data_IF_763437068803
#
_entry.id   IF_763437068803
#
_cell.length_a   1.000
_cell.length_b   1.000
_cell.length_c   1.000
_cell.angle_alpha   90.00
_cell.angle_beta   90.00
_cell.angle_gamma   90.00
#
_symmetry.space_group_name_H-M   'P 1'
#
loop_
_entity.id
_entity.type
_entity.pdbx_description
1 polymer ?
#
# COMPACT_ATOMS: atom_id res chain seq x y z
N UNK A 1 8.03 10.92 -31.41
CA UNK A 1 7.88 12.41 -30.36
C UNK A 1 7.19 11.43 -29.77
N UNK A 2 7.38 10.73 -28.38
CA UNK A 2 5.96 10.25 -27.56
C UNK A 2 7.02 9.02 -26.70
N UNK A 3 7.86 10.23 -25.91
CA UNK A 3 8.56 9.67 -24.33
C UNK A 3 8.57 10.41 -23.47
N UNK A 4 8.23 11.52 -23.20
CA UNK A 4 8.20 13.05 -22.45
C UNK A 4 6.83 12.78 -21.59
N UNK A 5 5.63 11.90 -21.62
CA UNK A 5 4.62 11.56 -20.68
C UNK A 5 4.26 10.84 -19.51
N UNK A 6 5.10 9.54 -19.77
CA UNK A 6 5.45 8.75 -18.53
C UNK A 6 6.25 9.28 -17.50
N UNK A 7 7.12 10.58 -17.40
CA UNK A 7 7.90 10.93 -15.99
C UNK A 7 7.36 11.73 -15.24
N UNK A 8 6.11 12.63 -16.33
CA UNK A 8 5.40 13.07 -15.10
C UNK A 8 4.43 12.70 -14.19
N UNK A 9 3.83 11.26 -14.52
CA UNK A 9 2.98 10.56 -13.82
C UNK A 9 4.01 9.90 -12.68
N UNK A 10 4.91 9.81 -12.77
CA UNK A 10 5.72 8.94 -11.71
C UNK A 10 6.61 9.86 -10.50
N UNK A 11 6.65 10.64 -10.77
CA UNK A 11 6.67 12.18 -9.88
C UNK A 11 5.20 12.44 -9.06
N UNK A 12 5.02 12.46 -9.75
CA UNK A 12 3.15 12.75 -8.96
C UNK A 12 2.69 11.54 -8.09
N UNK A 13 2.91 10.16 -8.92
CA UNK A 13 2.77 8.88 -7.72
C UNK A 13 3.30 8.98 -6.72
N UNK A 14 4.74 9.10 -6.89
CA UNK A 14 5.55 9.03 -5.49
C UNK A 14 4.82 10.18 -4.58
N UNK A 15 4.77 11.41 -4.86
CA UNK A 15 4.30 12.49 -4.21
C UNK A 15 3.04 12.10 -3.21
N UNK A 16 1.64 11.60 -3.70
CA UNK A 16 1.02 11.66 -3.25
C UNK A 16 1.45 9.76 -2.71
N UNK A 17 1.98 9.48 -2.63
CA UNK A 17 2.33 8.15 -1.31
C UNK A 17 2.88 8.32 0.00
N UNK A 18 3.97 9.49 -0.35
CA UNK A 18 4.51 9.97 0.80
C UNK A 18 3.77 10.77 1.86
N UNK A 19 2.47 11.09 0.72
CA UNK A 19 1.07 11.61 1.81
C UNK A 19 0.18 10.96 2.38
N UNK A 20 0.22 9.97 2.10
CA UNK A 20 -0.22 8.73 2.78
C UNK A 20 0.34 8.17 3.81
N UNK A 21 1.47 8.48 3.92
CA UNK A 21 2.72 7.85 5.11
C UNK A 21 2.63 9.24 5.89
N UNK A 22 1.99 10.72 5.81
CA UNK A 22 1.34 11.46 6.72
C UNK A 22 0.20 11.35 7.29
N UNK A 23 -0.15 10.22 7.16
CA UNK A 23 -1.82 10.09 7.78
C UNK A 23 -1.65 9.46 9.34
N UNK A 24 -0.55 8.86 8.59
CA UNK A 24 -0.15 8.20 10.43
C UNK A 24 0.25 9.00 11.68
N UNK A 25 -0.66 8.80 12.80
CA UNK A 25 -0.52 9.96 13.79
C UNK A 25 0.42 9.50 14.53
N UNK A 26 1.44 10.70 14.61
CA UNK A 26 3.01 11.22 15.53
C UNK A 26 2.70 10.43 16.41
N UNK A 27 1.67 9.94 17.22
CA UNK A 27 0.99 9.65 18.57
C UNK A 27 1.65 8.60 19.24
N UNK A 28 2.64 8.80 20.43
CA UNK A 28 3.12 7.13 20.95
C UNK A 28 2.01 6.61 22.12
N UNK A 29 0.94 6.93 22.00
CA UNK A 29 0.22 6.51 22.54
C UNK A 29 -1.62 6.39 22.91
N UNK A 30 -2.41 5.57 23.21
CA UNK A 30 -3.52 5.10 22.79
C UNK A 30 -4.34 5.95 22.48
N UNK A 31 -4.62 6.18 20.96
CA UNK A 31 -5.26 6.87 20.69
C UNK A 31 -6.26 7.47 20.89
N UNK A 32 -7.51 6.35 21.32
CA UNK A 32 -8.80 6.87 20.70
C UNK A 32 -9.53 6.77 22.79
N UNK A 33 -9.63 7.79 23.27
CA UNK A 33 -10.63 7.57 24.95
C UNK A 33 -12.10 7.49 24.22
N UNK A 34 -12.22 6.10 25.43
CA UNK A 34 -13.76 5.32 25.21
C UNK A 34 -14.39 5.90 25.62
N UNK A 35 -14.69 7.36 25.44
CA UNK A 35 -16.11 8.52 25.74
C UNK A 35 -16.95 9.00 25.35
N UNK A 36 -16.41 7.82 23.62
CA UNK A 36 -17.19 8.40 23.10
C UNK A 36 -17.04 7.70 21.49
N UNK A 37 -17.19 6.56 21.54
CA UNK A 37 -17.25 5.42 20.57
C UNK A 37 -17.28 5.93 18.66
N UNK A 38 -18.03 7.00 18.39
CA UNK A 38 -18.30 7.49 17.09
C UNK A 38 -17.49 8.21 16.74
N UNK A 39 -16.59 9.22 17.63
CA UNK A 39 -15.23 10.05 17.20
C UNK A 39 -13.82 9.11 17.04
N UNK A 40 -13.99 8.19 18.40
CA UNK A 40 -12.90 7.48 18.25
C UNK A 40 -12.70 6.69 16.62
N UNK A 41 -14.32 6.04 16.06
CA UNK A 41 -14.17 5.26 14.76
C UNK A 41 -13.80 6.67 13.73
N UNK A 42 -14.36 8.09 13.85
CA UNK A 42 -14.14 9.15 12.90
C UNK A 42 -12.17 8.94 12.90
N UNK A 43 -11.38 9.32 14.14
CA UNK A 43 -10.55 9.60 14.22
C UNK A 43 -9.59 8.29 14.22
N UNK A 44 -10.19 7.38 13.95
CA UNK A 44 -9.29 6.01 13.18
C UNK A 44 -8.99 6.15 12.00
N UNK A 45 -10.12 6.36 11.35
CA UNK A 45 -10.42 6.35 9.97
C UNK A 45 -9.74 7.56 9.37
N UNK A 46 -9.73 8.52 9.95
CA UNK A 46 -8.73 9.69 9.59
C UNK A 46 -7.80 9.83 9.38
N UNK A 47 -6.91 9.24 10.63
CA UNK A 47 -5.39 9.00 11.07
C UNK A 47 -5.23 7.79 11.59
N UNK A 48 -5.16 6.53 11.13
CA UNK A 48 -4.80 5.63 11.73
C UNK A 48 -3.44 4.99 12.15
N UNK A 49 -3.72 5.18 13.50
CA UNK A 49 -2.38 5.07 14.35
C UNK A 49 -1.04 4.22 14.09
N UNK A 50 -0.07 3.92 14.49
CA UNK A 50 0.88 2.83 14.07
C UNK A 50 0.19 1.55 15.15
N UNK A 51 0.76 0.40 14.37
CA UNK A 51 0.29 -0.89 14.70
C UNK A 51 1.35 -1.91 15.35
N UNK A 52 1.52 -1.79 16.49
CA UNK A 52 2.68 -2.76 16.65
C UNK A 52 2.22 -4.36 16.22
N UNK A 53 1.03 -4.71 16.11
CA UNK A 53 0.48 -5.80 15.81
C UNK A 53 -0.84 -5.74 15.29
N UNK A 54 -1.22 -6.96 15.01
CA UNK A 54 -2.24 -7.35 14.35
C UNK A 54 -2.81 -8.77 13.86
N UNK A 55 -3.40 -9.31 13.57
CA UNK A 55 -4.11 -10.30 13.38
C UNK A 55 -5.59 -10.68 12.70
N UNK A 56 -6.24 -10.97 11.57
CA UNK A 56 -6.91 -11.11 10.87
C UNK A 56 -6.88 -11.81 9.79
N UNK A 57 -8.49 -12.65 9.84
CA UNK A 57 -8.75 -13.01 8.56
C UNK A 57 -10.11 -12.37 7.61
N UNK A 58 -10.10 -13.09 6.21
CA UNK A 58 -10.71 -12.69 5.51
C UNK A 58 -11.03 -13.74 4.34
N UNK A 59 -12.32 -13.45 4.11
CA UNK A 59 -12.87 -14.39 3.21
C UNK A 59 -13.39 -13.88 1.60
N UNK A 60 -13.21 -13.73 0.75
CA UNK A 60 -13.59 -13.54 -0.66
C UNK A 60 -12.69 -11.71 -0.35
N UNK A 61 -11.14 -12.39 -0.89
CA UNK A 61 -10.71 -10.98 -0.66
C UNK A 61 -11.14 -9.97 -1.86
N UNK A 62 -11.29 -8.57 -2.02
CA UNK A 62 -11.58 -7.49 -2.78
C UNK A 62 -10.17 -7.62 -4.08
N UNK A 63 -8.83 -8.00 -3.47
CA UNK A 63 -7.93 -7.91 -4.23
C UNK A 63 -8.35 -9.62 -5.15
N UNK A 64 -8.19 -9.54 -6.20
CA UNK A 64 -8.13 -11.09 -6.96
C UNK A 64 -6.45 -11.57 -7.07
N UNK A 65 -6.53 -13.01 -6.49
CA UNK A 65 -5.39 -13.76 -6.48
C UNK A 65 -4.64 -13.76 -7.69
N UNK A 66 -3.34 -13.14 -7.57
CA UNK A 66 -2.33 -13.24 -9.00
C UNK A 66 -1.63 -14.30 -8.46
N UNK A 67 -1.66 -15.81 -9.38
CA UNK A 67 -0.87 -16.78 -9.79
C UNK A 67 0.13 -17.10 -10.89
N UNK A 68 1.48 -17.17 -10.39
CA UNK A 68 2.50 -17.43 -11.60
C UNK A 68 2.99 -19.02 -10.93
N UNK A 69 3.52 -19.54 -12.22
CA UNK A 69 4.56 -20.48 -12.11
C UNK A 69 5.76 -19.97 -12.45
N UNK A 70 6.00 -18.91 -12.78
CA UNK A 70 7.55 -18.31 -12.41
C UNK A 70 7.41 -16.82 -12.26
N UNK A 71 8.01 -16.52 -12.19
CA UNK A 71 8.34 -15.00 -11.35
C UNK A 71 8.76 -14.33 -13.52
N UNK A 72 8.60 -14.99 -14.30
CA UNK A 72 8.64 -14.25 -15.35
C UNK A 72 7.65 -14.48 -16.78
N UNK A 73 6.69 -15.16 -15.76
CA UNK A 73 5.26 -15.28 -16.48
C UNK A 73 4.35 -14.81 -16.09
N UNK A 74 3.55 -14.02 -16.99
CA UNK A 74 2.51 -13.26 -16.35
C UNK A 74 1.29 -13.64 -15.76
N UNK A 75 0.90 -13.30 -14.18
CA UNK A 75 0.41 -13.83 -13.20
C UNK A 75 -1.02 -14.24 -14.15
N UNK A 76 -1.98 -15.17 -13.69
CA UNK A 76 -3.02 -15.89 -13.55
C UNK A 76 -4.10 -15.02 -12.62
N UNK A 77 -4.60 -14.01 -12.87
CA UNK A 77 -5.82 -13.67 -12.02
C UNK A 77 -7.29 -14.89 -11.67
N UNK A 78 -6.72 -14.92 -10.20
CA UNK A 78 -8.27 -15.82 -10.13
C UNK A 78 -9.39 -15.20 -9.71
N UNK A 79 -10.26 -16.04 -10.01
CA UNK A 79 -11.54 -14.95 -9.42
C UNK A 79 -11.73 -15.19 -7.97
N UNK A 80 -12.49 -13.72 -7.48
CA UNK A 80 -12.66 -13.95 -6.21
C UNK A 80 -13.02 -15.38 -5.12
N UNK A 81 -11.85 -15.71 -4.32
CA UNK A 81 -12.53 -17.44 -4.04
C UNK A 81 -12.63 -17.29 -2.71
N UNK A 82 -13.77 -18.19 -1.81
CA UNK A 82 -14.58 -17.98 -1.07
C UNK A 82 -13.74 -19.15 0.20
N UNK A 83 -12.41 -18.66 -0.09
CA UNK A 83 -11.38 -19.28 1.29
C UNK A 83 -11.22 -18.41 2.26
N UNK A 84 -11.29 -18.14 3.52
CA UNK A 84 -10.78 -17.91 4.65
C UNK A 84 -9.14 -17.55 4.78
N UNK A 85 -8.71 -17.06 4.43
CA UNK A 85 -7.22 -16.15 4.78
C UNK A 85 -7.09 -15.64 6.03
N UNK A 86 -5.86 -16.20 6.34
CA UNK A 86 -5.25 -15.44 7.79
C UNK A 86 -3.96 -14.81 7.44
N UNK A 87 -3.70 -14.01 7.95
CA UNK A 87 -2.74 -13.12 8.35
C UNK A 87 -2.60 -12.20 9.59
N UNK A 88 -1.18 -12.07 9.61
CA UNK A 88 -0.42 -11.33 10.88
C UNK A 88 0.09 -10.04 10.26
N UNK A 89 0.12 -8.75 10.96
CA UNK A 89 1.34 -7.84 10.21
C UNK A 89 1.42 -6.95 11.53
N UNK A 90 2.14 -6.26 11.44
CA UNK A 90 2.54 -4.54 11.67
C UNK A 90 3.02 -3.47 10.87
N UNK A 91 2.74 -2.21 11.11
CA UNK A 91 2.56 -0.70 10.38
C UNK A 91 3.49 -0.07 11.57
N UNK A 92 4.39 0.58 10.87
CA UNK A 92 5.81 1.50 12.68
C UNK A 92 5.88 2.15 11.33
N UNK A 93 6.48 3.77 11.40
CA UNK A 93 6.74 4.72 10.57
C UNK A 93 8.21 3.95 10.03
N UNK A 94 9.07 3.52 10.12
CA UNK A 94 9.90 2.99 9.67
C UNK A 94 10.16 2.02 8.81
N UNK A 95 9.34 1.10 8.92
CA UNK A 95 8.87 -0.46 8.04
C UNK A 95 7.28 -1.26 8.87
N UNK A 96 7.41 -2.41 7.93
CA UNK A 96 5.98 -2.84 8.15
C UNK A 96 6.21 -4.22 8.07
N UNK A 97 5.43 -4.97 8.23
CA UNK A 97 5.86 -6.36 7.54
C UNK A 97 4.12 -7.08 7.47
N UNK A 98 4.22 -7.89 6.31
CA UNK A 98 2.75 -9.25 6.81
C UNK A 98 2.98 -10.68 6.61
N UNK A 99 2.77 -11.61 6.95
CA UNK A 99 2.86 -12.67 7.10
C UNK A 99 1.54 -13.49 6.69
N UNK A 100 1.31 -14.37 5.73
CA UNK A 100 0.09 -14.75 5.00
C UNK A 100 0.17 -16.38 5.20
N UNK A 101 -0.58 -16.75 6.57
CA UNK A 101 -0.93 -18.31 6.64
C UNK A 101 -1.24 -18.98 5.33
N UNK A 102 -2.02 -18.39 4.49
CA UNK A 102 -2.80 -19.02 3.80
C UNK A 102 -4.42 -19.04 4.05
N UNK A 103 -5.08 -20.21 3.25
CA UNK A 103 -6.08 -20.82 3.86
C UNK A 103 -6.29 -22.17 4.71
N UNK A 104 -7.35 -22.60 4.99
CA UNK A 104 -7.28 -23.69 5.43
C UNK A 104 -6.66 -25.01 4.43
N UNK A 105 -6.98 -24.92 2.96
CA UNK A 105 -6.31 -25.64 2.64
C UNK A 105 -4.90 -25.66 2.26
N UNK A 106 -3.84 -24.24 2.67
CA UNK A 106 -2.81 -23.94 1.93
C UNK A 106 -2.51 -22.61 1.19
N UNK A 107 -1.73 -22.64 0.38
CA UNK A 107 -1.55 -21.49 -0.42
C UNK A 107 -1.95 -21.83 -1.79
N UNK A 108 -2.72 -20.80 -2.42
CA UNK A 108 -3.63 -21.20 -3.70
C UNK A 108 -1.83 -21.10 -4.72
N UNK A 109 -1.75 -22.02 -5.40
CA UNK A 109 -0.20 -22.29 -6.66
C UNK A 109 -1.16 -22.47 -8.06
N UNK A 110 -0.31 -22.36 -8.76
CA UNK A 110 -0.61 -22.78 -10.03
C UNK A 110 0.26 -24.18 -10.66
N UNK A 111 -0.53 -25.48 -10.67
CA UNK A 111 -0.16 -26.64 -11.06
C UNK A 111 0.07 -27.04 -12.22
N UNK A 112 1.03 -27.61 -12.45
CA UNK A 112 1.61 -27.99 -14.06
C UNK A 112 -0.06 -28.53 -15.11
N UNK A 113 -0.15 -28.17 -15.79
CA UNK A 113 -1.08 -27.70 -16.68
C UNK A 113 -2.23 -26.75 -16.38
N UNK A 114 -1.94 -25.71 -15.81
CA UNK A 114 -2.68 -24.49 -15.52
C UNK A 114 -4.31 -24.67 -14.61
N UNK A 115 -3.84 -25.37 -13.97
CA UNK A 115 -4.79 -25.92 -12.93
C UNK A 115 -4.51 -25.25 -11.85
N UNK A 116 -5.37 -24.86 -11.09
CA UNK A 116 -5.29 -23.93 -9.76
C UNK A 116 -5.36 -25.46 -8.24
N UNK A 117 -4.62 -25.45 -8.06
CA UNK A 117 -4.29 -26.20 -6.79
C UNK A 117 -4.05 -25.68 -5.42
N UNK A 118 -3.76 -26.51 -4.30
CA UNK A 118 -3.50 -26.04 -2.79
C UNK A 118 -1.94 -26.66 -2.54
N UNK A 119 -1.04 -25.68 -2.20
CA UNK A 119 0.32 -26.37 -1.13
C UNK A 119 -0.03 -26.03 0.09
N UNK A 120 -0.04 -27.05 1.11
CA UNK A 120 0.46 -26.92 2.72
C UNK A 120 1.44 -25.98 2.70
N UNK A 121 0.99 -24.78 3.91
CA UNK A 121 1.79 -24.03 4.65
C UNK A 121 2.32 -24.71 5.60
N UNK A 122 3.81 -24.86 5.89
CA UNK A 122 4.32 -25.30 6.91
C UNK A 122 4.60 -24.11 7.73
N UNK A 123 3.74 -24.78 9.40
CA UNK A 123 3.84 -23.59 10.52
C UNK A 123 5.77 -22.88 10.53
N UNK A 124 5.77 -21.28 10.45
CA UNK A 124 6.69 -20.72 10.78
C UNK A 124 7.41 -20.39 9.22
N UNK A 125 6.91 -21.53 8.17
CA UNK A 125 7.59 -21.00 6.93
C UNK A 125 6.64 -20.31 6.00
N UNK A 126 5.36 -20.02 6.51
CA UNK A 126 4.95 -19.07 5.71
C UNK A 126 5.23 -17.93 4.84
N UNK A 127 4.52 -17.24 3.89
CA UNK A 127 5.40 -16.15 2.78
C UNK A 127 5.18 -14.69 3.92
N UNK A 128 6.06 -14.05 4.00
CA UNK A 128 6.08 -12.46 4.63
C UNK A 128 6.81 -11.89 3.75
N UNK A 129 5.96 -11.09 3.30
CA UNK A 129 6.18 -9.30 2.93
C UNK A 129 6.93 -8.77 4.16
N UNK A 130 7.68 -7.42 3.69
CA UNK A 130 8.03 -6.53 4.89
C UNK A 130 9.03 -5.30 4.26
N UNK A 131 9.32 -4.31 4.93
CA UNK A 131 10.02 -3.01 4.65
C UNK A 131 10.41 -3.41 6.03
N UNK A 132 12.38 -2.25 5.93
CA UNK A 132 12.84 -1.41 6.75
C UNK A 132 13.06 -0.14 6.38
N UNK A 133 13.47 0.63 6.49
CA UNK A 133 13.39 2.55 6.56
C UNK A 133 14.58 2.14 5.44
N UNK A 134 15.36 0.68 4.81
CA UNK A 134 16.27 1.03 3.62
C UNK A 134 15.63 0.02 2.31
N UNK A 135 14.89 -0.42 2.55
CA UNK A 135 14.79 -1.73 1.32
C UNK A 135 13.04 -2.37 1.78
N UNK A 136 12.36 -2.87 0.51
CA UNK A 136 11.59 -3.89 0.93
C UNK A 136 12.29 -5.16 0.93
N UNK A 137 11.10 -6.47 1.06
CA UNK A 137 11.53 -7.79 1.08
C UNK A 137 10.94 -8.44 1.60
N UNK A 138 10.71 -9.35 0.69
CA UNK A 138 9.85 -10.69 0.64
C UNK A 138 10.88 -12.20 0.75
N UNK A 139 10.08 -12.90 2.01
CA UNK A 139 10.22 -14.07 1.99
C UNK A 139 9.57 -15.12 1.39
N UNK A 140 10.09 -16.25 0.83
CA UNK A 140 8.87 -16.96 0.17
C UNK A 140 9.24 -18.18 0.10
N UNK A 141 8.87 -19.50 -0.53
CA UNK A 141 9.63 -20.72 -1.17
C UNK A 141 9.86 -21.11 0.18
N UNK A 142 9.12 -20.97 1.40
CA UNK A 142 9.25 -22.19 2.53
C UNK A 142 10.89 -21.49 2.67
N UNK A 143 10.72 -19.86 2.98
CA UNK A 143 11.78 -19.26 3.51
C UNK A 143 13.62 -19.71 2.62
N UNK A 144 13.12 -20.32 1.94
CA UNK A 144 14.58 -20.65 0.60
C UNK A 144 14.66 -19.43 -0.04
N UNK A 145 13.92 -18.48 -0.58
CA UNK A 145 13.98 -17.52 -1.62
C UNK A 145 13.60 -15.92 -0.89
N UNK A 146 14.81 -15.26 -0.69
CA UNK A 146 14.65 -13.95 -0.75
C UNK A 146 14.82 -12.98 -1.72
N UNK A 147 13.55 -12.10 -1.50
CA UNK A 147 13.59 -10.58 -2.58
C UNK A 147 14.11 -9.61 -1.68
N UNK A 148 14.96 -8.58 -2.39
CA UNK A 148 15.22 -7.23 -1.97
C UNK A 148 14.89 -6.18 -3.11
N UNK A 149 14.45 -5.33 -2.73
CA UNK A 149 13.77 -4.21 -3.53
C UNK A 149 14.64 -2.68 -3.05
N UNK A 150 14.95 -2.02 -3.40
CA UNK A 150 14.98 -0.43 -2.66
C UNK A 150 14.33 0.26 -2.76
N UNK A 151 13.92 1.40 -1.63
CA UNK A 151 12.59 1.95 -1.49
C UNK A 151 13.15 3.87 -2.21
N UNK A 152 12.00 4.14 -2.58
CA UNK A 152 11.92 5.07 -3.85
C UNK A 152 12.99 6.08 -3.52
N UNK A 153 12.54 6.65 -1.97
CA UNK A 153 13.56 7.24 -1.71
C UNK A 153 14.90 7.14 -1.26
N UNK A 154 15.41 6.00 -1.38
CA UNK A 154 16.91 5.78 -1.01
C UNK A 154 17.75 5.46 -2.72
N UNK A 155 18.88 5.75 -2.19
CA UNK A 155 20.05 5.07 -3.57
C UNK A 155 19.99 3.75 -3.62
N UNK A 156 19.46 4.00 -5.33
CA UNK A 156 18.85 2.15 -6.03
C UNK A 156 17.84 2.05 -6.35
N UNK A 157 16.86 3.49 -5.48
CA UNK A 157 15.38 3.66 -5.68
C UNK A 157 14.66 3.58 -6.76
N UNK A 158 14.96 3.29 -8.03
CA UNK A 158 14.52 4.57 -9.02
C UNK A 158 14.28 3.63 -10.11
N UNK A 159 12.70 3.68 -10.80
CA UNK A 159 12.09 3.11 -12.11
C UNK A 159 10.86 2.44 -11.44
N UNK A 160 10.17 2.65 -12.71
CA UNK A 160 8.81 1.83 -12.26
C UNK A 160 7.98 0.38 -11.47
N UNK A 161 9.29 -0.50 -11.40
CA UNK A 161 8.64 -1.17 -10.24
C UNK A 161 9.22 -1.07 -8.78
N UNK A 162 9.76 0.20 -8.46
CA UNK A 162 10.06 0.73 -7.32
C UNK A 162 8.78 1.35 -6.64
N UNK A 163 8.27 2.38 -7.89
CA UNK A 163 7.31 2.94 -7.62
C UNK A 163 6.42 2.05 -7.60
N UNK A 164 6.18 0.92 -7.89
CA UNK A 164 4.79 -0.23 -8.23
C UNK A 164 5.32 -0.89 -6.73
N UNK A 165 6.43 -0.75 -6.08
CA UNK A 165 6.43 -1.40 -4.69
C UNK A 165 5.65 -0.27 -3.69
N UNK A 166 6.38 0.79 -3.73
CA UNK A 166 5.77 1.70 -3.04
C UNK A 166 4.30 1.77 -3.19
N UNK A 167 3.23 1.29 -3.75
CA UNK A 167 2.00 1.45 -3.91
C UNK A 167 1.44 0.25 -3.14
N UNK A 168 2.21 -0.99 -3.58
CA UNK A 168 2.11 -1.85 -2.84
C UNK A 168 1.72 -1.65 -0.95
N UNK A 169 2.93 -0.96 -0.74
CA UNK A 169 2.86 -0.08 0.95
C UNK A 169 1.62 -0.14 1.36
N UNK A 170 0.61 0.45 0.61
CA UNK A 170 -0.67 1.53 0.96
C UNK A 170 -1.34 0.17 1.23
N UNK A 171 -1.76 -1.38 0.72
CA UNK A 171 -2.44 -2.38 0.95
C UNK A 171 -2.39 -3.05 2.34
N UNK A 172 -1.16 -3.11 2.94
CA UNK A 172 -1.87 -2.78 4.30
C UNK A 172 -2.69 -2.10 5.44
N UNK A 173 -2.03 -0.78 4.73
CA UNK A 173 -3.31 0.23 5.21
C UNK A 173 -4.75 0.01 5.00
N UNK A 174 -5.11 -0.81 3.38
CA UNK A 174 -6.27 -0.76 3.13
C UNK A 174 -7.03 -1.69 3.55
N UNK A 175 -6.11 -2.68 4.14
CA UNK A 175 -7.36 -3.69 5.14
C UNK A 175 -7.59 -3.34 6.94
N UNK A 176 -6.15 -2.21 7.04
CA UNK A 176 -6.79 -1.47 8.26
C UNK A 176 -8.06 -0.57 8.10
N UNK A 177 -8.63 -0.21 7.14
CA UNK A 177 -9.47 1.24 6.63
C UNK A 177 -10.81 0.79 6.94
N UNK A 178 -11.09 -0.59 7.82
CA UNK A 178 -12.30 -0.83 7.97
C UNK A 178 -13.23 -1.51 7.03
N UNK A 179 -12.92 -1.95 5.81
CA UNK A 179 -13.45 -2.42 4.29
C UNK A 179 -14.15 -0.76 3.53
N UNK A 180 -13.15 0.09 3.49
CA UNK A 180 -13.53 1.01 3.05
C UNK A 180 -12.25 1.05 1.64
N UNK A 181 -11.47 0.08 1.61
CA UNK A 181 -10.77 -0.46 0.44
C UNK A 181 -10.92 -0.10 -1.17
N UNK A 182 -12.62 -0.29 -1.26
CA UNK A 182 -13.05 0.04 -2.88
C UNK A 182 -12.81 1.53 -2.88
N UNK A 183 -12.80 2.63 -1.96
CA UNK A 183 -12.38 3.91 -1.90
C UNK A 183 -10.99 3.79 -2.30
N UNK A 184 -10.39 3.12 -1.89
CA UNK A 184 -8.28 3.49 -2.38
C UNK A 184 -8.16 3.99 -0.94
N UNK A 185 -6.97 4.36 -1.10
CA UNK A 185 -5.61 4.79 -0.08
C UNK A 185 -5.80 6.28 0.16
N UNK A 186 -6.47 6.93 -0.26
CA UNK A 186 -5.92 8.49 -0.33
C UNK A 186 -6.71 8.69 0.88
N UNK A 187 -6.11 10.06 1.58
CA UNK A 187 -6.72 10.67 2.62
C UNK A 187 -8.23 11.08 2.80
N UNK A 188 -8.67 10.72 3.96
CA UNK A 188 -10.00 10.43 4.49
C UNK A 188 -10.43 11.68 4.90
N UNK A 189 -11.38 12.69 4.45
CA UNK A 189 -11.87 13.95 4.97
C UNK A 189 -13.58 13.66 5.80
N UNK A 190 -13.38 14.15 7.04
CA UNK A 190 -15.06 14.05 7.29
C UNK A 190 -15.59 15.27 7.21
N UNK A 191 -16.85 15.11 6.25
CA UNK A 191 -16.72 16.62 6.15
C UNK A 191 -18.19 16.97 7.15
N UNK A 192 -18.81 16.21 7.90
CA UNK A 192 -19.64 16.29 8.89
C UNK A 192 -19.36 14.97 9.80
N UNK A 193 -20.54 14.72 10.94
CA UNK A 193 -20.33 13.86 12.05
C UNK A 193 -20.26 12.57 11.22
N UNK A 194 -21.24 12.38 9.88
CA UNK A 194 -21.73 11.09 9.79
C UNK A 194 -21.05 11.52 8.16
N UNK A 195 -20.90 12.23 7.32
CA UNK A 195 -20.15 12.24 5.93
C UNK A 195 -19.08 12.29 5.87
N UNK A 196 -18.16 11.31 4.84
CA UNK A 196 -16.64 11.79 4.86
C UNK A 196 -16.66 11.32 2.97
N UNK A 197 -15.34 11.84 2.69
CA UNK A 197 -14.75 11.84 1.51
C UNK A 197 -13.13 11.12 1.28
N UNK A 198 -12.66 10.42 0.27
CA UNK A 198 -11.42 10.30 0.09
C UNK A 198 -11.16 10.36 -0.77
N UNK A 199 -9.48 10.92 -0.97
CA UNK A 199 -9.31 11.67 -2.01
C UNK A 199 -8.74 10.67 -2.91
N UNK A 200 -9.14 10.66 -4.48
CA UNK A 200 -8.37 10.08 -5.23
C UNK A 200 -6.56 10.41 -5.13
N UNK A 201 -5.85 9.32 -5.55
CA UNK A 201 -4.52 8.46 -5.80
C UNK A 201 -4.20 9.05 -6.86
N UNK A 202 -3.64 9.91 -7.67
CA UNK A 202 -3.21 9.99 -8.92
C UNK A 202 -2.41 8.96 -9.36
N UNK A 203 -2.41 8.48 -10.55
CA UNK A 203 -1.50 8.25 -11.46
C UNK A 203 -1.86 6.52 -10.92
N UNK A 204 -2.98 5.80 -10.15
CA UNK A 204 -3.35 4.50 -9.60
C UNK A 204 -4.70 4.18 -10.24
N UNK A 205 -4.95 4.29 -11.15
CA UNK A 205 -6.43 3.45 -12.11
C UNK A 205 -7.35 3.11 -10.92
N UNK A 206 -6.88 2.37 -9.91
CA UNK A 206 -7.58 1.27 -9.02
C UNK A 206 -7.76 2.06 -7.80
N UNK A 207 -7.80 3.08 -7.80
CA UNK A 207 -7.93 4.11 -6.50
C UNK A 207 -8.40 5.37 -6.11
N UNK A 208 -10.05 5.35 -6.64
CA UNK A 208 -10.36 6.40 -7.45
C UNK A 208 -10.82 7.48 -6.64
N UNK A 209 -11.19 7.35 -5.40
CA UNK A 209 -11.43 8.33 -3.93
C UNK A 209 -13.12 7.74 -3.85
N UNK A 210 -13.63 8.37 -3.24
CA UNK A 210 -14.91 8.94 -3.13
C UNK A 210 -15.77 9.47 -2.29
N UNK A 211 -16.78 9.27 -2.00
CA UNK A 211 -17.67 9.07 -0.89
C UNK A 211 -18.16 8.22 -0.28
N UNK A 212 -18.22 8.38 1.19
CA UNK A 212 -19.59 7.72 2.07
C UNK A 212 -20.12 8.16 3.46
N UNK A 213 -20.86 7.35 3.76
CA UNK A 213 -21.76 7.97 5.30
C UNK A 213 -22.41 6.84 5.88
N UNK A 214 -22.24 7.24 7.23
CA UNK A 214 -22.60 6.11 8.53
C UNK A 214 -24.44 6.41 8.22
N UNK A 215 -24.78 5.19 8.07
CA UNK A 215 -26.55 5.22 7.91
C UNK A 215 -27.15 4.70 9.29
N UNK A 216 -25.95 3.93 9.97
CA UNK A 216 -27.00 3.07 11.29
C UNK A 216 -26.03 3.30 12.08
N UNK A 217 -26.12 3.57 13.19
CA UNK A 217 -25.37 3.61 14.50
C UNK A 217 -26.43 2.44 15.63
N UNK A 218 -25.73 2.16 16.75
CA UNK A 218 -25.90 0.72 17.92
C UNK A 218 -26.41 2.13 18.81
N UNK A 219 -26.84 1.64 20.17
CA UNK A 219 -27.48 2.38 21.28
C UNK A 219 -26.42 2.49 21.85
N UNK A 220 -25.26 2.39 21.56
CA UNK A 220 -23.82 2.99 22.50
C UNK A 220 -23.42 3.67 21.39
N UNK A 221 -23.34 4.21 20.00
CA UNK A 221 -23.12 5.03 19.31
C UNK A 221 -22.22 4.65 18.50
N UNK A 222 -21.77 3.65 18.39
CA UNK A 222 -21.39 2.60 17.59
C UNK A 222 -21.40 2.82 16.00
N UNK A 223 -20.65 2.98 15.05
CA UNK A 223 -21.10 2.86 13.66
C UNK A 223 -21.94 1.09 13.27
N UNK A 224 -22.94 1.29 12.86
CA UNK A 224 -23.15 -0.09 12.59
C UNK A 224 -23.46 -0.19 11.00
N UNK A 225 -23.48 0.28 10.09
CA UNK A 225 -23.31 0.68 8.71
C UNK A 225 -22.98 1.83 8.27
N UNK A 226 -22.34 1.68 6.65
CA UNK A 226 -21.93 2.68 6.42
C UNK A 226 -22.09 2.59 4.86
N UNK A 227 -22.62 3.52 3.65
CA UNK A 227 -23.26 3.30 2.68
C UNK A 227 -22.21 4.35 1.88
N UNK A 228 -21.67 3.83 0.96
CA UNK A 228 -20.00 4.26 0.24
C UNK A 228 -20.35 4.25 -1.58
N UNK A 229 -19.65 5.31 -1.71
CA UNK A 229 -19.52 5.53 -3.43
C UNK A 229 -18.47 5.48 -4.33
N UNK A 230 -17.85 4.72 -4.49
CA UNK A 230 -16.36 4.72 -5.03
C UNK A 230 -16.75 5.04 -6.35
N UNK A 231 -15.62 6.18 -6.92
CA UNK A 231 -15.81 7.23 -8.32
C UNK A 231 -15.14 6.12 -9.35
N UNK A 232 -15.71 5.64 -10.48
CA UNK A 232 -15.21 4.81 -11.71
C UNK A 232 -14.25 5.91 -12.67
N UNK A 233 -13.06 6.27 -12.21
CA UNK A 233 -12.55 7.40 -13.24
C UNK A 233 -12.23 7.25 -14.79
N UNK A 234 -12.65 5.76 -15.10
CA UNK A 234 -12.60 6.05 -17.46
C UNK A 234 -14.17 6.03 -17.26
N UNK A 235 -14.95 5.45 -16.32
CA UNK A 235 -16.94 5.63 -17.08
C UNK A 235 -17.77 6.53 -16.23
N UNK A 236 -17.28 7.34 -15.35
CA UNK A 236 -18.41 8.50 -14.94
C UNK A 236 -19.59 7.74 -13.86
N UNK A 237 -19.45 6.61 -14.27
CA UNK A 237 -20.14 5.80 -13.37
C UNK A 237 -19.96 5.69 -11.53
N UNK A 238 -20.45 5.23 -10.71
CA UNK A 238 -20.00 4.76 -9.41
C UNK A 238 -20.59 3.37 -9.21
N UNK A 239 -19.98 2.67 -7.98
CA UNK A 239 -19.96 1.49 -7.54
C UNK A 239 -20.80 1.97 -6.51
N UNK A 240 -21.62 1.34 -5.89
CA UNK A 240 -22.22 2.11 -4.93
C UNK A 240 -21.65 0.68 -4.02
N UNK A 241 -21.39 0.43 -3.01
CA UNK A 241 -21.59 -0.45 -1.73
C UNK A 241 -21.34 0.08 -0.44
N UNK A 242 -21.87 -1.57 0.29
CA UNK A 242 -22.28 -1.33 2.00
C UNK A 242 -21.43 -1.83 2.69
N UNK A 243 -20.66 -1.77 3.95
CA UNK A 243 -20.25 -1.48 5.10
C UNK A 243 -21.02 -2.34 6.41
N UNK A 244 -20.62 -2.75 6.73
CA UNK A 244 -21.36 -3.51 8.07
C UNK A 244 -20.55 -4.01 8.92
N UNK A 245 -20.74 -3.12 10.50
CA UNK A 245 -20.21 -3.76 11.20
C UNK A 245 -20.83 -4.79 12.17
N UNK A 246 -20.01 -5.30 13.06
CA UNK A 246 -20.22 -6.34 14.20
C UNK A 246 -19.06 -6.01 15.59
N UNK A 247 -19.96 -5.60 16.63
CA UNK A 247 -18.79 -5.61 17.72
C UNK A 247 -19.12 -6.97 18.91
N UNK A 248 -18.36 -6.75 19.23
CA UNK A 248 -18.28 -7.83 20.51
C UNK A 248 -18.53 -6.70 21.44
N UNK A 249 -19.27 -7.60 22.70
CA UNK A 249 -19.78 -7.30 23.78
C UNK A 249 -18.34 -6.23 25.21
N UNK A 250 -17.44 -6.83 24.83
CA UNK A 250 -16.33 -6.39 25.77
C UNK A 250 -15.54 -5.33 25.06
N UNK A 251 -15.68 -5.24 23.53
CA UNK A 251 -15.14 -3.92 22.85
C UNK A 251 -15.45 -3.05 22.22
N UNK A 252 -15.37 -1.97 22.66
CA UNK A 252 -16.35 -1.15 22.08
C UNK A 252 -16.20 0.08 20.71
N UNK A 253 -14.28 -0.52 20.62
CA UNK A 253 -13.98 0.02 19.13
C UNK A 253 -12.92 -0.94 19.55
N UNK A 254 -12.52 -1.41 17.78
CA UNK A 254 -12.62 -1.18 16.51
C UNK A 254 -13.85 -2.28 16.58
N UNK A 255 -14.49 -3.07 15.68
CA UNK A 255 -15.65 -4.20 15.40
C UNK A 255 -13.92 -5.33 15.08
N UNK A 256 -15.00 -5.97 15.43
CA UNK A 256 -14.66 -7.64 15.68
C UNK A 256 -14.68 -7.78 14.21
N UNK A 257 -15.91 -7.52 13.35
CA UNK A 257 -16.29 -8.55 11.88
C UNK A 257 -16.14 -7.29 11.22
N UNK A 258 -16.10 -7.05 9.66
CA UNK A 258 -16.81 -5.85 9.03
C UNK A 258 -17.06 -6.36 7.87
N UNK A 259 -18.69 -6.63 7.09
CA UNK A 259 -18.78 -7.46 6.15
C UNK A 259 -19.10 -6.01 5.02
N UNK A 260 -18.36 -6.48 3.82
CA UNK A 260 -18.50 -4.87 2.66
C UNK A 260 -19.18 -6.36 1.79
N UNK A 261 -20.48 -5.58 1.01
CA UNK A 261 -21.46 -5.94 0.26
C UNK A 261 -21.27 -4.93 -1.19
N UNK A 262 -21.02 -5.66 -2.23
CA UNK A 262 -20.85 -4.52 -3.35
C UNK A 262 -21.38 -5.47 -4.77
N UNK A 263 -21.87 -4.76 -5.84
CA UNK A 263 -21.94 -5.20 -7.05
C UNK A 263 -21.28 -5.53 -7.96
N UNK A 264 -20.46 -6.48 -8.04
CA UNK A 264 -19.87 -6.43 -9.37
C UNK A 264 -20.15 -6.43 -10.94
N UNK A 265 -20.22 -6.40 -11.80
CA UNK A 265 -20.31 -6.57 -13.12
C UNK A 265 -20.43 -7.52 -13.45
N UNK A 266 -19.55 -7.83 -13.15
CA UNK A 266 -19.04 -9.75 -13.84
C UNK A 266 -19.40 -10.96 -12.80
N UNK A 267 -19.05 -10.54 -11.66
CA UNK A 267 -19.38 -11.58 -10.34
C UNK A 267 -20.80 -11.60 -9.34
N UNK A 268 -21.29 -10.29 -9.95
CA UNK A 268 -23.23 -10.06 -9.60
C UNK A 268 -22.54 -9.63 -7.64
N UNK A 269 -23.76 -9.97 -6.87
CA UNK A 269 -23.54 -9.24 -5.16
C UNK A 269 -22.42 -9.97 -5.12
N UNK A 270 -21.50 -9.12 -4.53
CA UNK A 270 -20.17 -9.95 -3.80
C UNK A 270 -20.40 -9.40 -2.18
N UNK A 271 -20.19 -10.54 -1.24
CA UNK A 271 -20.09 -10.09 0.12
C UNK A 271 -18.67 -10.74 0.48
N UNK A 272 -18.00 -9.33 1.11
CA UNK A 272 -16.19 -10.16 1.45
C UNK A 272 -16.73 -9.72 2.70
N UNK A 273 -15.91 -10.71 3.62
CA UNK A 273 -16.25 -10.90 5.18
C UNK A 273 -14.92 -10.98 5.83
N UNK A 274 -14.73 -9.75 6.67
CA UNK A 274 -13.46 -9.74 7.64
C UNK A 274 -13.92 -10.17 8.97
N UNK A 275 -12.51 -10.56 9.56
CA UNK A 275 -12.34 -10.56 10.97
C UNK A 275 -10.96 -10.09 11.91
N UNK A 276 -11.14 -8.57 12.64
CA UNK A 276 -10.06 -8.49 13.06
C UNK A 276 -9.80 -9.30 14.61
N UNK A 277 -8.96 -10.68 14.51
CA UNK A 277 -9.11 -10.72 15.82
C UNK A 277 -8.15 -10.27 17.08
N UNK A 278 -7.61 -9.43 16.60
CA UNK A 278 -6.59 -9.06 17.63
C UNK A 278 -5.70 -7.57 16.91
N UNK A 279 -5.27 -6.50 17.59
CA UNK A 279 -4.78 -5.61 17.24
C UNK A 279 -4.04 -5.06 18.21
N UNK A 280 -2.61 -4.36 18.08
CA UNK A 280 -2.41 -3.62 19.29
C UNK A 280 -1.41 -2.25 18.66
N UNK A 281 -2.07 -0.90 19.19
CA UNK A 281 -1.66 0.19 18.75
C UNK A 281 -0.57 0.25 19.62
N UNK A 282 0.58 1.64 18.44
CA UNK A 282 1.38 1.72 19.35
C UNK A 282 2.96 1.23 18.35
N UNK A 283 3.69 2.08 19.21
CA UNK A 283 5.07 2.02 18.36
C UNK A 283 5.65 0.36 18.70
N UNK A 284 6.63 -0.35 18.15
CA UNK A 284 7.28 -1.62 18.17
C UNK A 284 8.96 -1.20 18.64
N UNK A 285 9.14 -1.18 19.91
CA UNK A 285 10.51 -0.60 20.59
C UNK A 285 11.38 -1.66 20.26
N UNK A 286 10.87 -3.19 19.58
CA UNK A 286 11.90 -3.57 19.14
C UNK A 286 12.48 -3.79 17.31
N UNK A 287 11.46 -3.31 16.87
CA UNK A 287 11.67 -2.52 15.48
C UNK A 287 11.93 -1.15 14.76
N UNK A 288 13.15 -0.53 15.56
CA UNK A 288 12.82 0.96 15.32
C UNK A 288 13.71 1.55 13.94
N UNK A 289 13.81 0.66 13.75
CA UNK A 289 14.57 0.65 11.95
C UNK A 289 13.71 -0.40 11.04
N UNK A 290 12.52 -0.42 11.38
CA UNK A 290 11.57 -1.31 10.76
C UNK A 290 11.87 -2.70 10.84
N UNK A 291 11.09 -3.89 10.12
CA UNK A 291 11.30 -4.94 9.95
C UNK A 291 12.29 -5.93 8.73
N UNK A 292 13.14 -6.50 9.78
CA UNK A 292 14.17 -7.33 8.15
C UNK A 292 14.14 -8.71 8.04
N UNK A 293 14.86 -9.49 7.43
CA UNK A 293 14.14 -10.87 7.08
C UNK A 293 14.56 -11.68 8.06
N UNK A 294 16.16 -11.42 8.59
CA UNK A 294 16.26 -12.15 9.74
C UNK A 294 15.29 -12.04 10.84
N UNK A 295 14.46 -11.46 11.46
CA UNK A 295 13.37 -11.65 12.53
C UNK A 295 12.36 -12.87 12.13
N UNK A 296 11.99 -13.04 10.87
CA UNK A 296 11.23 -13.69 10.76
C UNK A 296 11.71 -15.31 10.40
N UNK A 297 12.47 -14.95 9.45
CA UNK A 297 13.71 -16.14 8.82
C UNK A 297 13.57 -17.95 9.69
N UNK A 298 13.18 -18.56 9.72
CA UNK A 298 13.56 -19.95 10.48
C UNK A 298 14.69 -20.88 10.07
N UNK A 299 15.06 -20.50 8.86
CA UNK A 299 16.06 -21.29 8.51
C UNK A 299 17.47 -21.29 8.38
N UNK A 300 18.50 -21.42 9.13
CA UNK A 300 19.96 -21.21 9.62
C UNK A 300 20.53 -22.06 8.08
N UNK A 301 19.82 -22.11 7.43
CA UNK A 301 21.02 -23.12 5.92
C UNK A 301 20.72 -21.61 5.05
N UNK A 302 21.79 -21.94 3.94
CA UNK A 302 21.96 -20.62 2.94
C UNK A 302 20.67 -20.35 2.17
N UNK A 303 20.47 -19.45 1.56
CA UNK A 303 19.11 -19.64 0.50
C UNK A 303 19.46 -20.06 -0.51
N UNK A 304 17.86 -20.51 -1.22
CA UNK A 304 18.54 -21.27 -2.88
C UNK A 304 18.10 -20.44 -3.88
N UNK A 305 17.81 -18.85 -3.54
CA UNK A 305 17.49 -18.04 -4.38
C UNK A 305 17.44 -16.71 -3.61
N UNK A 306 18.20 -15.41 -3.97
CA UNK A 306 18.63 -14.26 -3.51
C UNK A 306 18.36 -13.53 -4.90
N UNK A 307 17.36 -12.61 -4.64
CA UNK A 307 16.90 -11.45 -6.13
C UNK A 307 17.56 -10.39 -4.98
N UNK A 308 18.06 -8.76 -5.65
CA UNK A 308 18.17 -7.44 -5.71
C UNK A 308 17.50 -6.60 -6.56
N UNK A 309 16.67 -6.06 -6.47
CA UNK A 309 16.10 -5.07 -7.21
C UNK A 309 16.69 -3.40 -7.20
N UNK A 310 17.74 -3.11 -8.28
CA UNK A 310 18.29 -1.78 -7.78
C UNK A 310 17.90 -0.96 -9.26
N UNK A 311 17.47 0.31 -9.33
CA UNK A 311 17.59 1.25 -10.28
C UNK A 311 16.42 0.50 -11.87
N UNK A 312 15.68 -0.59 -11.62
CA UNK A 312 14.94 -0.74 -12.60
C UNK A 312 15.83 -2.09 -12.79
N UNK A 313 17.00 -2.43 -12.14
CA UNK A 313 18.18 -3.71 -12.77
C UNK A 313 17.42 -4.77 -11.63
N UNK A 314 17.54 -6.05 -11.95
CA UNK A 314 16.78 -7.19 -11.00
C UNK A 314 18.19 -8.27 -11.11
N UNK A 315 18.88 -8.20 -10.12
CA UNK A 315 19.63 -9.38 -9.93
C UNK A 315 19.81 -10.63 -9.35
N UNK A 316 20.03 -11.86 -9.60
CA UNK A 316 19.53 -13.11 -9.21
C UNK A 316 20.80 -13.91 -8.53
N UNK A 317 20.75 -14.56 -7.63
CA UNK A 317 21.71 -15.26 -7.09
C UNK A 317 21.02 -16.63 -6.83
N UNK A 318 21.43 -17.78 -7.35
CA UNK A 318 21.16 -18.76 -6.82
C UNK A 318 22.16 -20.13 -6.22
N UNK A 319 21.81 -20.60 -5.53
CA UNK A 319 22.85 -21.40 -4.55
C UNK A 319 23.84 -22.51 -5.57
N UNK A 320 23.39 -22.43 -6.48
CA UNK A 320 24.35 -23.07 -7.53
C UNK A 320 25.37 -22.36 -8.41
N UNK A 321 25.05 -21.03 -8.51
CA UNK A 321 25.42 -19.69 -8.70
C UNK A 321 24.91 -18.86 -9.36
N UNK A 322 25.11 -18.01 -10.55
CA UNK A 322 24.10 -17.21 -11.70
C UNK A 322 23.52 -17.72 -12.33
N UNK A 323 21.61 -17.78 -12.15
CA UNK A 323 20.94 -18.50 -12.34
C UNK A 323 20.95 -18.16 -14.21
N UNK A 324 20.68 -18.98 -15.24
CA UNK A 324 20.25 -19.35 -16.40
C UNK A 324 18.95 -18.25 -16.97
N UNK A 325 19.32 -17.28 -16.75
CA UNK A 325 17.83 -16.58 -16.62
C UNK A 325 17.95 -14.81 -16.88
N UNK A 326 19.38 -14.11 -16.50
CA UNK A 326 19.25 -12.95 -17.27
C UNK A 326 20.34 -12.63 -17.93
N UNK A 327 19.78 -12.38 -19.49
CA UNK A 327 20.06 -11.51 -20.59
C UNK A 327 19.96 -10.35 -20.24
N UNK A 328 20.45 -9.39 -19.53
CA UNK A 328 20.36 -8.35 -18.81
C UNK A 328 21.91 -8.19 -18.57
N UNK A 329 22.73 -8.59 -19.30
CA UNK A 329 23.87 -7.51 -19.37
C UNK A 329 23.88 -6.13 -20.00
N UNK A 330 24.15 -5.30 -19.80
CA UNK A 330 23.86 -4.11 -20.23
C UNK A 330 23.96 -3.51 -21.99
N UNK A 331 23.02 -3.83 -22.74
CA UNK A 331 23.31 -3.39 -23.75
C UNK A 331 24.62 -2.66 -24.43
N UNK A 332 24.31 -1.55 -23.60
CA UNK A 332 25.81 -1.44 -23.88
C UNK A 332 26.32 -0.36 -22.23
N UNK A 333 27.43 -0.32 -21.81
CA UNK A 333 27.99 -0.06 -20.67
C UNK A 333 27.32 1.75 -21.08
N UNK A 334 26.89 2.13 -19.74
CA UNK A 334 26.45 3.28 -19.84
C UNK A 334 27.20 4.41 -20.15
N UNK A 335 26.70 4.92 -21.00
CA UNK A 335 27.96 5.88 -21.85
C UNK A 335 28.40 6.96 -20.42
N UNK A 336 29.80 6.94 -20.37
CA UNK A 336 30.37 8.48 -19.30
C UNK A 336 28.98 8.93 -19.43
N UNK A 337 28.59 8.96 -18.06
CA UNK A 337 27.66 10.38 -17.56
C UNK A 337 27.73 11.26 -18.75
N UNK A 338 27.37 11.45 -19.70
CA UNK A 338 27.61 12.44 -20.75
C UNK A 338 27.17 13.81 -20.55
N UNK A 339 27.62 14.90 -20.63
CA UNK A 339 27.37 16.33 -20.37
C UNK A 339 25.80 16.70 -20.55
N UNK A 340 24.97 15.58 -21.13
CA UNK A 340 23.72 16.35 -21.74
C UNK A 340 22.63 15.67 -20.58
N UNK A 341 23.08 15.81 -19.25
CA UNK A 341 22.23 15.96 -18.50
C UNK A 341 22.71 17.22 -17.17
N UNK A 342 23.71 17.75 -17.95
CA UNK A 342 24.04 19.52 -16.94
C UNK A 342 22.83 20.11 -18.04
N UNK A 343 22.10 20.56 -18.72
CA UNK A 343 21.93 21.30 -19.22
C UNK A 343 20.03 21.29 -18.98
N UNK A 344 19.89 19.94 -18.42
CA UNK A 344 18.58 19.98 -18.01
C UNK A 344 18.34 20.55 -16.43
N UNK A 345 19.78 20.34 -15.83
CA UNK A 345 19.75 21.44 -14.42
C UNK A 345 20.19 22.89 -14.85
N UNK A 346 20.33 22.97 -15.58
CA UNK A 346 20.51 24.45 -15.95
C UNK A 346 18.94 25.05 -16.36
N UNK A 347 18.25 24.39 -17.51
CA UNK A 347 17.26 24.79 -17.50
C UNK A 347 16.51 24.67 -16.14
N UNK A 348 16.41 23.76 -15.61
CA UNK A 348 15.81 23.48 -14.04
C UNK A 348 15.94 25.06 -13.33
N UNK A 349 17.18 25.33 -12.91
CA UNK A 349 17.54 25.97 -12.72
C UNK A 349 17.48 27.64 -13.08
N UNK A 350 17.26 27.82 -14.55
CA UNK A 350 16.68 28.58 -15.65
C UNK A 350 14.98 29.34 -15.09
N UNK A 351 14.36 28.24 -15.01
CA UNK A 351 12.97 28.43 -14.58
C UNK A 351 12.95 28.27 -13.02
N UNK A 352 13.59 28.01 -11.90
CA UNK A 352 13.36 28.92 -10.64
C UNK A 352 13.84 29.97 -10.68
N UNK A 353 14.96 30.32 -11.55
CA UNK A 353 15.64 31.61 -11.56
C UNK A 353 14.87 32.70 -11.75
N UNK A 354 13.87 32.65 -13.33
CA UNK A 354 12.95 33.42 -13.44
C UNK A 354 11.70 33.29 -12.78
N UNK A 355 11.25 32.17 -11.94
CA UNK A 355 10.01 32.22 -11.27
C UNK A 355 10.57 32.97 -9.86
N UNK A 356 11.57 33.00 -9.25
CA UNK A 356 11.94 33.29 -8.37
C UNK A 356 12.27 35.79 -8.58
N UNK A 357 13.07 35.55 -9.87
CA UNK A 357 13.10 37.17 -10.62
C UNK A 357 11.44 37.75 -10.99
N UNK A 358 10.79 36.55 -11.09
CA UNK A 358 9.07 37.42 -11.47
C UNK A 358 8.37 37.72 -9.96
N UNK A 359 8.59 36.83 -9.11
CA UNK A 359 8.31 37.27 -7.84
C UNK A 359 8.90 38.22 -7.21
N UNK A 360 10.25 38.72 -7.14
CA UNK A 360 11.19 39.83 -6.62
C UNK A 360 10.97 41.20 -7.32
N UNK A 361 10.54 40.58 -9.16
CA UNK A 361 9.82 41.57 -9.75
C UNK A 361 8.69 42.32 -9.39
N UNK A 362 7.44 41.09 -9.30
CA UNK A 362 6.47 41.56 -8.76
C UNK A 362 5.95 42.03 -7.55
N UNK A 363 6.98 41.96 -6.43
CA UNK A 363 6.92 42.17 -5.21
C UNK A 363 7.33 43.44 -5.14
N UNK A 364 8.75 43.87 -5.61
CA UNK A 364 9.46 45.44 -6.03
C UNK A 364 8.41 46.53 -6.88
N UNK A 365 8.01 45.89 -7.61
CA UNK A 365 6.64 46.85 -8.33
C UNK A 365 5.94 47.00 -7.21
N UNK A 366 5.18 46.25 -6.12
CA UNK A 366 4.12 46.62 -5.59
C UNK A 366 5.00 47.28 -4.47
N UNK A 367 6.12 47.27 -4.24
CA UNK A 367 6.16 47.95 -2.98
C UNK A 367 7.19 49.68 -3.36
N UNK A 368 7.40 49.83 -4.80
CA UNK A 368 7.88 50.99 -5.50
C UNK A 368 6.73 51.70 -5.86
N UNK A 369 5.34 51.42 -5.93
CA UNK A 369 3.88 51.59 -6.22
C UNK A 369 3.56 51.58 -4.89
N UNK A 370 3.84 51.60 -3.63
CA UNK A 370 3.27 51.85 -2.64
C UNK A 370 4.28 52.74 -2.25
N UNK A 371 5.42 53.16 -2.51
CA UNK A 371 6.73 54.06 -1.97
C UNK A 371 6.43 55.57 -2.78
N UNK A 372 5.64 55.70 -3.95
CA UNK A 372 5.58 56.29 -4.92
C UNK A 372 4.31 56.67 -5.62
N UNK A 373 3.27 56.18 -5.14
CA UNK A 373 2.05 56.43 -5.18
C UNK A 373 1.29 57.51 -4.87
N UNK A 374 1.38 58.73 -5.75
CA UNK A 374 0.05 59.75 -5.45
C UNK A 374 -0.96 59.38 -5.76
#
# INVERSE_FOLDING_TARGET
MKRTQGVCWMLVAVTGLEACWLFAAETDGHPFSETDPGTAFRNYLAQTPWVKYVSYRRSRSWIRHAVSDTLDKPAIYLPRIFLLERFEAAWQPEGWYCRWFGTEKGHIVLLRGGKVGFKPVLPGLELIEGRNRDYYWALFEDHKALHVSFRTNTAGGQGEYHVMRAFMDAKLLGDLRLGLDPLGWGPLRWRNEVEFEVEPVEGVLAHPGGKGRITRWDERGRPLELVCEAVRWREGSSNVFRVTYTYLSERSFLPWQYVVEEVDFREGLLRHTNYLDKIEFGLDPSAPDGYFPEMFRKRTEPLDRFSITSNGVTHQIIARGFGPGGDFGPEEPLPDLMPWQNWRRWILVGVLGVGVAMVFWGTGKRWWARKHGT
#
